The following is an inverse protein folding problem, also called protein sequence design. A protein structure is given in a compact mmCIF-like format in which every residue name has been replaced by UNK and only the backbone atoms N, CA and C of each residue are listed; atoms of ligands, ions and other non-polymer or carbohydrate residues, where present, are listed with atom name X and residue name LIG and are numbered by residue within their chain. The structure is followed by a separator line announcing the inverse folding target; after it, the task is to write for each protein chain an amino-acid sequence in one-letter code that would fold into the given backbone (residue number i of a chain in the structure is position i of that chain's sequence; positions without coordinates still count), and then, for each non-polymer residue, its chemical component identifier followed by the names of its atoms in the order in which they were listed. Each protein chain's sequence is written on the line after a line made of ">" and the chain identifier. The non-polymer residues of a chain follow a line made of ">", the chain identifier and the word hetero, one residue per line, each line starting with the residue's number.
data_IF_622073936349
#
_entry.id   IF_622073936349
#
_cell.length_a   1.000
_cell.length_b   1.000
_cell.length_c   1.000
_cell.angle_alpha   90.00
_cell.angle_beta   90.00
_cell.angle_gamma   90.00
#
_symmetry.space_group_name_H-M   'P 1'
#
loop_
_entity.id
_entity.type
_entity.pdbx_description
1 polymer ?
#
# COMPACT_ATOMS: atom_id res chain seq x y z
N UNK A 1 3.93 29.88 -23.41
CA UNK A 1 5.46 28.55 -23.04
C UNK A 1 4.64 27.49 -23.57
N UNK A 2 5.73 26.59 -24.71
CA UNK A 2 5.23 25.82 -25.21
C UNK A 2 5.33 24.24 -24.33
N UNK A 3 4.79 23.41 -24.48
CA UNK A 3 5.07 22.40 -23.53
C UNK A 3 6.54 21.47 -23.78
N UNK A 4 7.39 21.48 -22.94
CA UNK A 4 8.37 20.63 -22.83
C UNK A 4 8.29 19.16 -23.52
N UNK A 5 8.62 19.02 -24.95
CA UNK A 5 8.52 17.79 -25.57
C UNK A 5 9.37 16.56 -24.86
N UNK A 6 10.79 16.77 -24.36
CA UNK A 6 11.81 15.89 -23.77
C UNK A 6 12.22 16.61 -22.91
N UNK A 7 12.38 15.83 -21.85
CA UNK A 7 13.84 15.98 -20.60
C UNK A 7 14.94 15.32 -20.68
N UNK A 8 15.46 15.28 -20.25
CA UNK A 8 17.17 14.88 -20.17
C UNK A 8 17.44 14.98 -19.24
N UNK A 9 18.01 13.06 -18.73
CA UNK A 9 18.51 13.36 -17.46
C UNK A 9 17.91 12.95 -16.33
N UNK A 10 18.10 12.08 -15.30
CA UNK A 10 17.19 11.21 -14.37
C UNK A 10 17.24 12.58 -12.99
N UNK A 11 17.44 13.04 -12.65
CA UNK A 11 17.26 14.30 -11.79
C UNK A 11 15.92 15.42 -12.48
N UNK A 12 15.83 15.39 -13.72
CA UNK A 12 15.10 16.47 -14.28
C UNK A 12 13.48 15.43 -14.24
N UNK A 13 13.60 14.13 -14.89
CA UNK A 13 12.89 13.31 -14.79
C UNK A 13 12.09 13.07 -12.99
N UNK A 14 12.71 12.86 -12.41
CA UNK A 14 12.60 12.69 -10.99
C UNK A 14 11.89 14.06 -10.03
N UNK A 15 11.76 15.19 -10.49
CA UNK A 15 11.36 16.34 -10.31
C UNK A 15 10.29 16.49 -10.68
N UNK A 16 9.71 15.77 -12.28
CA UNK A 16 8.75 16.05 -13.19
C UNK A 16 7.30 15.03 -12.53
N UNK A 17 8.06 13.96 -12.06
CA UNK A 17 7.11 12.87 -11.24
C UNK A 17 7.16 12.91 -10.23
N UNK A 18 7.88 13.68 -8.98
CA UNK A 18 7.49 14.18 -7.91
C UNK A 18 8.52 12.48 -7.13
N UNK A 19 8.90 11.91 -7.62
CA UNK A 19 9.88 10.71 -7.30
C UNK A 19 11.34 10.89 -7.31
N UNK A 20 12.10 9.50 -6.41
CA UNK A 20 13.33 9.86 -6.52
C UNK A 20 14.16 9.43 -8.21
N UNK A 21 15.31 9.63 -7.89
CA UNK A 21 16.02 9.10 -8.80
C UNK A 21 16.05 7.66 -9.14
N UNK A 22 15.86 6.96 -7.79
CA UNK A 22 16.35 4.93 -7.85
C UNK A 22 15.03 4.99 -8.07
N UNK A 23 13.73 5.36 -8.39
CA UNK A 23 11.98 5.24 -8.83
C UNK A 23 12.60 5.22 -10.29
N UNK A 24 12.82 6.20 -11.12
CA UNK A 24 12.98 6.61 -11.96
C UNK A 24 13.65 4.89 -13.19
N UNK A 25 15.12 4.86 -12.19
CA UNK A 25 15.57 3.75 -12.27
C UNK A 25 14.62 2.18 -12.53
N UNK A 26 14.26 2.45 -11.23
CA UNK A 26 13.18 0.91 -11.05
C UNK A 26 12.29 1.04 -12.34
N UNK A 27 11.47 2.24 -12.76
CA UNK A 27 10.51 2.19 -13.75
C UNK A 27 11.23 2.11 -15.38
N UNK A 28 12.51 2.43 -15.24
CA UNK A 28 13.33 1.70 -16.68
C UNK A 28 13.42 1.02 -16.71
N UNK A 29 13.60 -0.23 -15.52
CA UNK A 29 13.33 -1.55 -15.78
C UNK A 29 12.61 -2.51 -15.86
N UNK A 30 11.18 -1.52 -15.70
CA UNK A 30 9.66 -1.93 -15.88
C UNK A 30 9.17 -1.24 -16.89
N UNK A 31 10.09 -0.88 -18.01
CA UNK A 31 9.21 -0.36 -18.81
C UNK A 31 9.07 0.93 -19.56
N UNK A 32 9.51 1.87 -18.72
CA UNK A 32 9.20 3.08 -18.81
C UNK A 32 10.28 3.37 -20.41
N UNK A 33 9.27 4.02 -21.52
CA UNK A 33 9.76 4.45 -22.61
C UNK A 33 11.29 5.38 -22.43
N UNK A 34 11.90 4.95 -22.50
CA UNK A 34 13.41 5.55 -22.33
C UNK A 34 14.33 5.64 -23.91
N UNK A 35 14.51 7.15 -24.25
CA UNK A 35 15.78 6.97 -25.59
C UNK A 35 17.22 7.18 -25.04
N UNK A 36 17.71 7.72 -25.95
CA UNK A 36 19.39 7.64 -25.62
C UNK A 36 20.47 6.56 -25.45
N UNK A 37 21.50 7.15 -25.14
CA UNK A 37 22.40 6.08 -24.28
C UNK A 37 22.36 6.41 -22.84
N UNK A 38 23.30 5.44 -21.85
CA UNK A 38 23.31 5.54 -20.86
C UNK A 38 23.75 6.94 -20.11
N UNK A 39 24.59 7.66 -20.18
CA UNK A 39 24.88 8.44 -19.93
C UNK A 39 24.16 10.27 -20.50
N UNK A 40 23.02 9.86 -21.14
CA UNK A 40 22.20 10.83 -22.06
C UNK A 40 20.66 9.83 -22.29
N UNK A 41 20.11 9.77 -20.89
CA UNK A 41 18.68 9.29 -21.08
C UNK A 41 17.69 10.57 -21.37
N UNK A 42 16.86 10.12 -22.38
CA UNK A 42 16.31 11.01 -23.13
C UNK A 42 14.57 10.56 -22.95
N UNK A 43 13.53 11.19 -22.00
CA UNK A 43 12.62 11.07 -22.09
C UNK A 43 11.32 11.60 -22.34
N UNK A 44 10.27 11.01 -23.53
CA UNK A 44 9.09 11.91 -24.54
C UNK A 44 8.56 12.31 -23.24
N UNK A 45 7.78 13.02 -22.75
CA UNK A 45 7.26 13.47 -22.18
C UNK A 45 5.44 12.82 -22.12
N UNK A 46 5.01 12.86 -23.27
CA UNK A 46 3.98 12.54 -23.84
C UNK A 46 3.92 10.95 -23.27
N UNK A 47 4.60 10.63 -24.14
CA UNK A 47 4.94 8.97 -23.90
C UNK A 47 5.17 8.71 -22.46
N UNK A 48 5.91 9.27 -21.54
CA UNK A 48 6.27 8.70 -20.00
C UNK A 48 5.38 9.40 -19.10
N UNK A 49 4.39 10.03 -19.52
CA UNK A 49 3.03 10.61 -18.71
C UNK A 49 2.17 9.39 -18.37
N UNK A 50 1.98 9.04 -19.84
CA UNK A 50 0.61 8.34 -19.88
C UNK A 50 1.33 6.71 -19.51
N UNK A 51 2.55 6.18 -19.78
CA UNK A 51 3.18 5.22 -19.48
C UNK A 51 3.12 5.55 -17.25
N UNK A 52 3.46 6.92 -17.08
CA UNK A 52 3.42 6.61 -15.54
C UNK A 52 1.99 6.69 -15.15
N UNK A 53 1.48 7.14 -16.07
CA UNK A 53 -0.58 7.12 -15.10
C UNK A 53 -0.93 5.75 -15.18
N UNK A 54 -0.75 5.32 -16.21
CA UNK A 54 -0.98 3.43 -16.21
C UNK A 54 -0.22 2.64 -14.70
N UNK A 55 0.78 2.88 -14.71
CA UNK A 55 1.57 2.32 -13.56
C UNK A 55 1.28 2.44 -12.62
N UNK A 56 0.96 4.22 -12.31
CA UNK A 56 0.29 4.48 -11.07
C UNK A 56 -1.29 3.92 -10.80
N UNK A 57 -1.58 3.91 -11.51
CA UNK A 57 -3.32 2.94 -11.74
C UNK A 57 -3.28 1.60 -10.93
N UNK A 58 -2.14 0.75 -12.20
CA UNK A 58 -2.15 -0.26 -11.86
C UNK A 58 -1.58 -0.71 -10.34
N UNK A 59 -0.50 0.01 -9.86
CA UNK A 59 0.20 0.43 -8.88
C UNK A 59 -0.91 0.74 -7.12
N UNK A 60 -2.10 1.08 -7.79
CA UNK A 60 -3.17 2.00 -6.85
C UNK A 60 -3.96 0.36 -6.53
N UNK A 61 -3.64 -0.39 -5.39
CA UNK A 61 -4.34 -1.02 -5.04
C UNK A 61 -5.70 -0.52 -4.67
N UNK A 62 -6.71 -1.47 -4.90
CA UNK A 62 -8.50 -0.40 -4.86
C UNK A 62 -8.44 -0.40 -3.12
N UNK A 63 -9.43 0.38 -2.73
CA UNK A 63 -9.74 0.94 -1.44
C UNK A 63 -10.24 -0.57 -0.89
N UNK A 64 -11.57 -1.12 -1.59
CA UNK A 64 -11.68 -2.21 -0.71
C UNK A 64 -10.71 -3.14 -0.64
N UNK A 65 -9.46 -3.53 -1.47
CA UNK A 65 -8.92 -4.40 -1.43
C UNK A 65 -7.66 -4.39 -0.14
N UNK A 66 -7.15 -3.14 -0.12
CA UNK A 66 -6.65 -2.63 1.18
C UNK A 66 -7.23 -2.36 2.64
N UNK A 67 -8.65 -2.21 2.34
CA UNK A 67 -9.15 -2.54 3.46
C UNK A 67 -9.46 -4.31 3.78
N UNK A 68 -9.34 -5.20 2.88
CA UNK A 68 -9.17 -6.59 3.07
C UNK A 68 -8.31 -7.00 3.68
N UNK A 69 -6.86 -6.68 2.68
CA UNK A 69 -5.28 -6.70 3.35
C UNK A 69 -5.37 -6.66 4.65
N UNK A 70 -5.53 -5.20 5.61
CA UNK A 70 -5.90 -4.48 6.67
C UNK A 70 -6.48 -5.56 7.62
N UNK A 71 -7.50 -6.10 7.46
CA UNK A 71 -8.70 -6.94 8.12
C UNK A 71 -7.64 -8.37 8.50
N UNK A 72 -7.09 -8.72 7.02
CA UNK A 72 -6.73 -9.91 7.58
C UNK A 72 -5.34 -9.75 8.50
N UNK A 73 -4.16 -8.99 8.14
CA UNK A 73 -3.55 -8.54 9.47
C UNK A 73 -3.85 -8.41 10.55
N UNK A 74 -5.07 -7.98 10.64
CA UNK A 74 -5.71 -7.63 12.45
C UNK A 74 -5.72 -8.86 12.64
N UNK A 75 -6.52 -10.07 12.12
CA UNK A 75 -6.81 -11.13 12.34
C UNK A 75 -5.82 -11.96 12.14
N UNK A 76 -4.99 -12.16 11.89
CA UNK A 76 -3.40 -12.98 12.44
C UNK A 76 -3.19 -12.48 13.43
N UNK A 77 -2.32 -11.37 13.62
CA UNK A 77 -2.26 -10.41 15.00
C UNK A 77 -3.06 -10.92 15.98
N UNK A 78 -4.25 -11.10 15.79
CA UNK A 78 -5.59 -11.34 16.42
C UNK A 78 -4.98 -12.79 17.31
N UNK A 79 -5.12 -14.11 16.25
CA UNK A 79 -4.28 -15.35 16.37
C UNK A 79 -3.14 -15.18 17.26
N UNK A 80 -2.05 -14.99 16.22
CA UNK A 80 -0.92 -14.92 17.39
C UNK A 80 -0.90 -14.43 18.45
N UNK A 81 -1.73 -13.60 19.35
CA UNK A 81 -1.76 -12.25 20.38
C UNK A 81 -2.43 -13.17 21.46
N UNK A 82 -3.80 -13.97 20.73
CA UNK A 82 -4.78 -14.69 21.75
C UNK A 82 -4.18 -16.34 21.36
N UNK A 83 -3.18 -16.87 21.07
CA UNK A 83 -2.62 -18.08 21.27
C UNK A 83 -2.21 -18.70 22.48
N UNK A 84 -2.55 -17.42 23.42
CA UNK A 84 -2.48 -17.97 25.01
C UNK A 84 -3.57 -18.74 25.48
N UNK A 85 -3.16 -19.65 25.32
CA UNK A 85 -3.97 -20.68 25.81
C UNK A 85 -5.09 -20.28 27.17
N UNK A 86 -6.85 -20.72 26.85
CA UNK A 86 -7.39 -20.15 27.59
C UNK A 86 -7.24 -20.32 29.46
N UNK A 87 -6.43 -21.57 29.48
CA UNK A 87 -5.65 -22.01 30.68
C UNK A 87 -4.73 -21.54 31.63
N UNK A 88 -3.71 -20.46 30.26
CA UNK A 88 -2.72 -19.70 30.80
C UNK A 88 -3.55 -18.42 31.12
N UNK A 89 -4.29 -17.91 30.31
CA UNK A 89 -4.80 -16.52 30.96
C UNK A 89 -5.39 -16.32 32.54
N UNK A 90 -5.46 -17.79 32.87
CA UNK A 90 -6.10 -17.68 34.70
C UNK A 90 -4.32 -16.93 35.24
N UNK A 91 -3.49 -17.57 34.48
CA UNK A 91 -1.72 -17.00 35.62
C UNK A 91 -1.70 -16.22 35.00
N UNK A 92 -2.18 -14.86 34.20
CA UNK A 92 -1.87 -13.89 34.03
C UNK A 92 -2.00 -12.97 35.32
N UNK A 93 -1.46 -12.21 35.34
CA UNK A 93 -1.50 -11.08 36.28
C UNK A 93 -2.70 -9.96 36.07
N UNK A 94 -3.42 -9.70 37.02
CA UNK A 94 -4.78 -8.66 36.98
C UNK A 94 -4.76 -7.66 35.85
N UNK A 95 -3.98 -6.85 35.55
CA UNK A 95 -3.51 -5.96 35.06
C UNK A 95 -3.53 -6.48 33.07
N UNK A 96 -2.69 -8.01 32.93
CA UNK A 96 -2.55 -8.39 31.67
C UNK A 96 -3.75 -8.62 31.27
N UNK A 97 -4.11 -9.63 32.59
CA UNK A 97 -5.96 -9.80 32.12
C UNK A 97 -6.98 -8.68 31.62
N UNK A 98 -6.70 -7.78 31.89
CA UNK A 98 -7.81 -6.62 31.65
C UNK A 98 -7.12 -5.86 29.96
N UNK A 99 -5.73 -6.19 30.24
CA UNK A 99 -5.56 -5.79 28.71
C UNK A 99 -5.75 -6.53 27.49
N UNK A 100 -6.06 -7.75 27.55
CA UNK A 100 -6.00 -9.20 26.86
C UNK A 100 -7.67 -8.87 26.65
N UNK A 101 -8.76 -8.79 27.51
CA UNK A 101 -9.90 -8.50 27.42
C UNK A 101 -10.27 -7.31 26.63
N UNK A 102 -9.59 -5.74 26.60
CA UNK A 102 -9.80 -4.98 26.07
C UNK A 102 -9.92 -5.02 24.36
N UNK A 103 -8.51 -5.32 24.52
CA UNK A 103 -7.70 -6.39 23.30
C UNK A 103 -8.93 -6.82 22.20
N UNK A 104 -9.59 -8.16 23.11
CA UNK A 104 -10.34 -9.10 22.56
C UNK A 104 -11.63 -8.14 21.88
N UNK A 105 -12.50 -6.89 22.83
CA UNK A 105 -13.70 -6.32 22.90
C UNK A 105 -13.20 -5.20 21.58
N UNK A 106 -12.04 -4.50 21.43
CA UNK A 106 -11.88 -3.81 20.37
C UNK A 106 -11.89 -4.52 19.00
N UNK A 107 -11.13 -6.42 18.99
CA UNK A 107 -10.79 -6.98 17.74
C UNK A 107 -12.63 -7.37 17.38
N UNK A 108 -13.36 -7.67 18.46
CA UNK A 108 -14.82 -8.20 18.08
C UNK A 108 -15.86 -7.00 17.30
N UNK A 109 -15.03 -6.01 17.45
CA UNK A 109 -15.80 -4.73 17.21
C UNK A 109 -15.07 -4.35 16.16
N UNK A 110 -13.86 -4.67 15.85
CA UNK A 110 -13.45 -4.84 13.98
C UNK A 110 -13.74 -5.73 13.15
N UNK A 111 -14.28 -6.94 13.50
CA UNK A 111 -14.91 -8.06 13.00
C UNK A 111 -16.25 -7.68 12.64
N UNK A 112 -17.05 -6.59 13.72
CA UNK A 112 -18.43 -6.39 13.43
C UNK A 112 -18.39 -5.66 12.24
N UNK A 113 -17.78 -4.70 12.20
CA UNK A 113 -17.53 -3.25 11.81
C UNK A 113 -17.27 -4.06 9.72
N UNK A 114 -16.40 -5.14 9.86
CA UNK A 114 -16.36 -5.81 8.69
C UNK A 114 -16.98 -6.68 7.92
N UNK A 115 -17.93 -7.45 8.64
CA UNK A 115 -19.22 -8.28 8.38
C UNK A 115 -20.61 -7.20 8.06
N UNK A 116 -20.04 -6.25 8.49
CA UNK A 116 -21.23 -5.08 7.81
C UNK A 116 -21.51 -4.63 6.43
N UNK A 117 -19.86 -4.58 6.19
CA UNK A 117 -19.11 -3.85 4.93
C UNK A 117 -19.14 -5.65 3.89
N UNK A 118 -19.18 -6.37 4.26
CA UNK A 118 -19.17 -7.80 3.28
C UNK A 118 -21.20 -7.86 2.98
N UNK A 119 -21.82 -7.63 3.71
CA UNK A 119 -23.24 -7.87 3.95
C UNK A 119 -23.75 -6.91 2.45
N UNK A 120 -23.26 -5.87 1.66
CA UNK A 120 -23.44 -4.83 1.38
C UNK A 120 -24.63 -4.19 1.87
N UNK A 121 -25.53 -2.88 1.25
CA UNK A 121 -26.64 -2.52 1.35
C UNK A 121 -27.92 -3.64 1.43
N UNK A 122 -28.22 -4.28 2.45
CA UNK A 122 -29.42 -4.63 2.21
C UNK A 122 -30.85 -4.09 2.17
N UNK A 123 -31.40 -4.30 0.41
CA UNK A 123 -32.10 -4.40 -0.25
C UNK A 123 -33.28 -4.09 0.67
#
# INVERSE_FOLDING_TARGET
>A
MEPVKCIIGFTVAAERWDVSDKAIRNWIKKGLPVSGSQRRRVFDVSECDAWVASYRDEMLISREEYELFAAECVIEARDQMLTLPKEMRRHLCKKCQSKVKEMQTMIEQTLQRLSEIEEGPKK
#
